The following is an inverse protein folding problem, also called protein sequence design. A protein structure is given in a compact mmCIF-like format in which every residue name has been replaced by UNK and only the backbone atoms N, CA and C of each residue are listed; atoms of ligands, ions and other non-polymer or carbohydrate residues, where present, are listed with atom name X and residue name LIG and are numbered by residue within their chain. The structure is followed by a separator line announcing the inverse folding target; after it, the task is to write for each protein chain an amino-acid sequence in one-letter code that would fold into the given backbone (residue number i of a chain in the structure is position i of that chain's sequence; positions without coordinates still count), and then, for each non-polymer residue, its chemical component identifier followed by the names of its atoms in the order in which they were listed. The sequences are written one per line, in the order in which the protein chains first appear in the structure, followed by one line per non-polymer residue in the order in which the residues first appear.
data_IF_624680970276
#
_entry.id   IF_624680970276
#
_cell.length_a   1.000
_cell.length_b   1.000
_cell.length_c   1.000
_cell.angle_alpha   90.00
_cell.angle_beta   90.00
_cell.angle_gamma   90.00
#
_symmetry.space_group_name_H-M   'P 1'
#
loop_
_entity.id
_entity.type
_entity.pdbx_description
1 polymer ?
#
# COMPACT_ATOMS: atom_id res chain seq x y z
N UNK A 1 28.20 -8.29 -3.15
CA UNK A 1 26.24 -8.66 -2.99
C UNK A 1 25.73 -9.51 -4.17
N UNK A 2 26.27 -10.97 -4.68
CA UNK A 2 25.49 -11.62 -5.60
C UNK A 2 24.54 -11.83 -5.56
N UNK A 3 23.51 -11.61 -6.80
CA UNK A 3 22.72 -12.38 -6.68
C UNK A 3 21.24 -11.80 -6.06
N UNK A 4 20.97 -10.47 -5.79
CA UNK A 4 20.13 -9.84 -5.06
C UNK A 4 18.93 -9.74 -6.29
N UNK A 5 17.52 -11.00 -6.22
CA UNK A 5 16.93 -10.34 -7.08
C UNK A 5 15.80 -9.81 -6.72
N UNK A 6 15.31 -8.65 -7.23
CA UNK A 6 14.35 -7.77 -6.19
C UNK A 6 12.58 -8.49 -6.96
N UNK A 7 11.67 -8.61 -6.61
CA UNK A 7 10.68 -9.10 -7.04
C UNK A 7 9.45 -7.91 -6.98
N UNK A 8 9.47 -7.19 -6.00
CA UNK A 8 8.52 -6.16 -5.48
C UNK A 8 9.07 -4.99 -5.04
N UNK A 9 8.54 -3.89 -4.96
CA UNK A 9 8.96 -2.63 -4.21
C UNK A 9 7.65 -2.25 -3.51
N UNK A 10 7.55 -1.70 -2.45
CA UNK A 10 6.29 -1.53 -1.44
C UNK A 10 6.85 -0.33 -1.05
N UNK A 11 6.51 0.91 -0.98
CA UNK A 11 6.73 2.35 -0.32
C UNK A 11 6.02 2.43 0.53
N UNK A 12 5.79 2.30 1.75
CA UNK A 12 4.81 2.51 3.20
C UNK A 12 4.48 4.04 3.65
N UNK A 13 3.60 4.48 3.36
CA UNK A 13 3.08 5.93 3.73
C UNK A 13 1.93 6.18 4.80
N UNK A 14 1.85 7.57 5.58
CA UNK A 14 0.90 7.55 6.05
C UNK A 14 0.06 9.13 5.56
N UNK A 15 -1.02 8.60 5.13
CA UNK A 15 -2.01 9.85 4.12
C UNK A 15 -1.93 11.08 4.73
N UNK A 16 -2.27 11.90 4.81
CA UNK A 16 -2.58 13.43 5.12
C UNK A 16 -4.15 14.04 4.53
N UNK A 17 -5.11 14.78 4.76
CA UNK A 17 -5.97 15.28 4.10
C UNK A 17 -5.46 16.67 4.21
N UNK A 18 -6.28 18.06 3.76
CA UNK A 18 -5.93 19.28 3.66
C UNK A 18 -6.56 19.66 5.45
N UNK A 19 -6.07 21.04 5.31
CA UNK A 19 -5.42 21.09 7.31
C UNK A 19 -7.34 21.04 8.05
N UNK A 20 -8.09 21.40 7.12
CA UNK A 20 -9.41 21.30 7.56
C UNK A 20 -10.27 19.69 7.17
N UNK A 21 -9.94 18.99 6.26
CA UNK A 21 -10.66 17.89 6.51
C UNK A 21 -10.03 17.19 7.22
N UNK A 22 -10.91 16.69 8.37
CA UNK A 22 -10.38 15.66 9.50
C UNK A 22 -11.63 13.91 9.22
N UNK A 23 -12.11 14.40 8.07
CA UNK A 23 -13.40 12.63 8.16
C UNK A 23 -12.26 11.88 7.51
N UNK A 24 -11.48 12.54 6.20
CA UNK A 24 -10.63 11.55 5.30
C UNK A 24 -10.40 10.20 6.62
N UNK A 25 -10.34 9.18 5.81
CA UNK A 25 -10.12 7.87 6.83
C UNK A 25 -9.39 7.00 5.94
N UNK A 26 -8.80 5.65 5.95
CA UNK A 26 -8.62 4.50 5.48
C UNK A 26 -7.85 4.15 5.37
N UNK A 27 -7.40 3.13 4.37
CA UNK A 27 -6.21 2.18 3.05
C UNK A 27 -6.43 2.51 2.09
N UNK A 28 -5.41 3.00 1.31
CA UNK A 28 -5.44 3.24 0.51
C UNK A 28 -4.03 2.45 -0.35
N UNK A 29 -4.24 2.25 -1.48
CA UNK A 29 -2.61 1.56 -2.16
C UNK A 29 -2.53 1.94 -3.65
N UNK A 30 -1.52 2.64 -3.72
CA UNK A 30 -1.28 3.43 -5.24
C UNK A 30 -0.65 2.77 -6.05
N UNK A 31 -0.90 2.96 -7.69
CA UNK A 31 -0.70 1.87 -8.51
C UNK A 31 -0.12 2.59 -10.04
N UNK A 32 0.79 2.17 -10.22
CA UNK A 32 0.67 2.99 -11.95
C UNK A 32 0.48 2.09 -13.11
N UNK A 33 0.28 2.35 -14.19
CA UNK A 33 -0.21 1.80 -15.41
C UNK A 33 0.95 1.87 -16.57
N UNK A 34 1.67 3.21 -16.79
CA UNK A 34 2.12 3.47 -17.60
C UNK A 34 3.21 2.69 -18.34
N UNK A 35 3.75 1.62 -17.57
CA UNK A 35 4.85 0.87 -18.38
C UNK A 35 3.53 -0.28 -18.44
N UNK A 36 3.36 -0.53 -19.84
CA UNK A 36 2.37 -1.54 -19.98
C UNK A 36 2.84 -3.22 -19.78
N UNK A 37 3.72 -3.31 -19.48
CA UNK A 37 4.44 -5.12 -19.20
C UNK A 37 3.51 -4.84 -17.90
N UNK A 38 3.63 -3.90 -16.83
CA UNK A 38 3.96 -3.67 -15.37
C UNK A 38 2.28 -3.51 -14.83
N UNK A 39 1.91 -2.96 -15.56
CA UNK A 39 0.49 -2.14 -15.25
C UNK A 39 -1.14 -3.20 -14.71
N UNK A 40 -0.64 -4.32 -14.82
CA UNK A 40 -1.68 -5.67 -14.59
C UNK A 40 -1.52 -6.02 -13.32
N UNK A 41 0.47 -6.31 -13.19
CA UNK A 41 0.95 -7.16 -11.76
C UNK A 41 0.56 -5.50 -10.90
N UNK A 42 1.14 -4.33 -11.08
CA UNK A 42 1.39 -3.45 -10.29
C UNK A 42 -0.28 -3.23 -9.54
N UNK A 43 -1.20 -3.32 -10.31
CA UNK A 43 -2.92 -3.12 -10.02
C UNK A 43 -3.10 -4.92 -9.21
N UNK A 44 -2.45 -6.02 -9.38
CA UNK A 44 -2.61 -6.88 -8.75
C UNK A 44 -1.82 -7.14 -7.30
N UNK A 45 -0.79 -6.47 -6.94
CA UNK A 45 -0.19 -5.84 -6.05
C UNK A 45 -0.85 -5.34 -4.98
N UNK A 46 -1.59 -4.08 -5.44
CA UNK A 46 -2.17 -3.13 -4.80
C UNK A 46 -3.13 -3.54 -3.99
N UNK A 47 -4.18 -4.42 -4.83
CA UNK A 47 -5.26 -5.20 -4.39
C UNK A 47 -4.85 -5.81 -3.73
N UNK A 48 -3.86 -6.88 -3.85
CA UNK A 48 -3.56 -8.03 -2.60
C UNK A 48 -3.24 -7.49 -1.45
N UNK A 49 -2.00 -6.42 -0.73
CA UNK A 49 -1.72 -6.09 0.29
C UNK A 49 -2.42 -5.09 0.67
N UNK A 50 -3.96 -4.40 -0.12
CA UNK A 50 -4.84 -3.62 0.56
C UNK A 50 -6.19 -4.63 1.10
N UNK A 51 -6.35 -5.61 0.22
CA UNK A 51 -7.40 -6.76 0.75
C UNK A 51 -6.79 -7.40 1.95
N UNK A 52 -5.29 -7.95 2.25
CA UNK A 52 -4.89 -8.44 3.20
C UNK A 52 -4.65 -7.37 4.48
N UNK A 53 -4.88 -6.19 4.15
CA UNK A 53 -4.80 -4.99 5.20
C UNK A 53 -6.23 -5.12 6.18
N UNK A 54 -7.11 -5.61 5.20
CA UNK A 54 -8.61 -5.52 5.98
C UNK A 54 -9.01 -6.29 6.62
N UNK A 55 -7.73 -7.73 6.51
CA UNK A 55 -7.29 -8.84 7.42
C UNK A 55 -7.13 -8.10 9.06
N UNK A 56 -5.91 -7.41 8.96
CA UNK A 56 -5.19 -7.91 9.98
C UNK A 56 -5.32 -6.13 10.68
N UNK A 57 -6.24 -5.64 9.95
CA UNK A 57 -6.15 -4.13 10.76
C UNK A 57 -8.05 -4.08 10.93
N UNK A 58 -8.23 -2.88 12.08
CA UNK A 58 -9.57 -2.26 11.60
C UNK A 58 -9.66 -0.81 10.99
N UNK A 59 -8.70 -0.33 10.02
CA UNK A 59 -8.67 0.58 9.13
C UNK A 59 -10.31 0.46 8.21
N UNK A 60 -10.31 1.51 7.82
CA UNK A 60 -11.39 1.06 6.43
C UNK A 60 -10.60 1.09 5.19
N UNK A 61 -10.82 0.23 4.37
CA UNK A 61 -10.87 0.15 2.81
C UNK A 61 -11.11 1.38 2.39
N UNK A 62 -10.62 1.94 1.44
CA UNK A 62 -10.83 3.08 0.39
C UNK A 62 -10.80 2.27 -1.02
N UNK A 63 -9.78 1.82 -1.61
CA UNK A 63 -9.57 1.47 -2.86
C UNK A 63 -8.03 1.42 -3.32
N UNK A 64 -8.27 0.72 -4.20
CA UNK A 64 -6.76 0.79 -5.56
C UNK A 64 -6.75 2.26 -6.24
N UNK A 65 -6.37 2.74 -6.49
CA UNK A 65 -6.18 4.08 -7.03
C UNK A 65 -4.96 4.43 -7.86
N UNK A 66 -5.26 4.71 -9.33
CA UNK A 66 -4.13 4.60 -10.81
C UNK A 66 -3.32 6.49 -10.08
N UNK A 67 -2.14 6.07 -10.21
CA UNK A 67 -1.26 7.09 -10.23
C UNK A 67 0.04 7.02 -10.99
N UNK A 68 -0.12 7.91 -11.90
CA UNK A 68 1.29 7.78 -13.41
C UNK A 68 1.68 9.05 -13.14
N UNK A 69 1.10 9.84 -12.20
CA UNK A 69 2.34 11.36 -11.95
C UNK A 69 3.27 10.78 -10.91
N UNK A 70 3.04 10.19 -10.18
CA UNK A 70 4.35 9.93 -9.09
C UNK A 70 5.14 9.32 -9.30
N UNK A 71 6.68 10.23 -9.40
CA UNK A 71 7.91 9.25 -9.38
C UNK A 71 8.38 8.07 -8.95
N UNK A 72 8.50 7.70 -8.41
CA UNK A 72 8.85 6.11 -7.87
C UNK A 72 8.13 5.15 -8.97
N UNK A 73 6.51 5.63 -8.80
CA UNK A 73 5.48 4.29 -9.57
C UNK A 73 6.02 4.30 -11.16
N UNK A 74 5.96 5.61 -11.62
CA UNK A 74 5.99 5.75 -12.97
C UNK A 74 7.79 4.90 -13.44
N UNK A 75 8.82 5.42 -12.18
CA UNK A 75 9.75 4.84 -13.02
C UNK A 75 10.16 3.59 -12.62
N UNK A 76 9.64 2.64 -11.58
CA UNK A 76 9.81 1.84 -11.36
C UNK A 76 9.94 0.15 -12.44
N UNK A 77 10.95 -0.52 -12.71
CA UNK A 77 10.88 -1.54 -13.26
C UNK A 77 10.71 -2.87 -13.00
N UNK A 78 9.91 -2.90 -11.87
CA UNK A 78 9.19 -4.28 -11.00
C UNK A 78 7.73 -3.57 -10.94
N UNK A 79 7.03 -4.83 -10.72
CA UNK A 79 5.54 -4.24 -9.53
C UNK A 79 5.96 -3.26 -8.38
N UNK A 80 5.31 -2.53 -8.10
CA UNK A 80 5.27 -1.46 -7.29
C UNK A 80 3.82 -1.22 -7.12
N UNK A 81 3.88 -0.28 -5.65
CA UNK A 81 2.29 -0.08 -5.02
C UNK A 81 3.24 0.85 -3.89
N UNK A 82 2.58 1.73 -3.54
CA UNK A 82 2.67 2.95 -2.32
C UNK A 82 1.38 2.66 -1.82
N UNK A 83 1.55 2.11 -0.01
CA UNK A 83 0.48 1.69 0.92
C UNK A 83 0.02 2.64 1.62
N UNK A 84 -0.63 3.20 1.60
CA UNK A 84 -1.17 4.68 2.63
C UNK A 84 -1.83 3.46 3.63
N UNK A 85 -0.83 4.19 4.62
CA UNK A 85 -1.58 2.94 6.00
C UNK A 85 -2.80 3.83 6.98
N UNK A 86 -3.70 4.72 6.33
CA UNK A 86 -4.19 5.64 6.94
C UNK A 86 -4.07 7.28 7.23
N UNK A 87 -4.53 8.17 7.77
CA UNK A 87 -4.69 9.87 7.84
C UNK A 87 -4.11 10.01 9.01
N UNK A 88 -3.22 10.37 9.23
CA UNK A 88 -2.83 11.51 10.68
C UNK A 88 -3.43 12.32 10.82
N UNK A 89 -4.30 12.93 9.68
CA UNK A 89 -5.64 13.78 10.10
C UNK A 89 -6.76 13.31 10.52
N UNK A 90 -6.77 12.03 10.64
CA UNK A 90 -8.02 11.65 11.14
C UNK A 90 -7.60 10.85 12.62
N UNK A 91 -8.70 11.12 13.53
CA UNK A 91 -7.92 10.77 15.36
C UNK A 91 -8.32 9.39 15.16
N UNK A 92 -9.19 8.54 14.67
CA UNK A 92 -9.27 7.04 15.01
C UNK A 92 -8.32 6.62 13.91
N UNK A 93 -7.46 7.04 12.68
CA UNK A 93 -6.05 6.17 12.11
C UNK A 93 -5.31 6.53 12.88
N UNK A 94 -5.01 7.47 12.94
CA UNK A 94 -4.06 8.08 14.53
C UNK A 94 -3.65 7.01 15.18
N UNK A 95 -4.90 6.96 15.94
CA UNK A 95 -4.98 5.66 17.56
C UNK A 95 -3.84 4.44 16.77
N UNK A 96 -4.41 4.26 15.64
CA UNK A 96 -3.90 3.24 15.11
C UNK A 96 -2.24 3.10 14.68
N UNK A 97 -2.44 4.04 14.26
CA UNK A 97 -1.08 4.28 13.75
C UNK A 97 0.44 4.66 15.24
N UNK A 98 0.09 4.76 15.56
CA UNK A 98 0.75 5.48 17.33
C UNK A 98 1.29 4.67 17.69
N UNK A 99 -0.19 3.30 17.75
CA UNK A 99 0.45 2.48 18.74
C UNK A 99 1.15 1.32 18.28
N UNK A 100 1.42 0.69 19.16
CA UNK A 100 2.66 -0.50 18.68
C UNK A 100 2.02 -1.50 18.03
N UNK A 101 0.98 -2.10 19.04
CA UNK A 101 0.05 -3.05 18.10
C UNK A 101 -0.77 -2.73 16.85
N UNK A 102 -0.80 -1.84 16.54
CA UNK A 102 -1.42 -0.79 15.20
C UNK A 102 -0.42 -1.16 14.11
N UNK A 103 0.92 -0.64 14.60
CA UNK A 103 2.01 -0.92 14.13
C UNK A 103 2.03 -2.25 13.31
N UNK A 104 2.27 -3.40 14.40
CA UNK A 104 2.35 -4.96 14.19
C UNK A 104 1.46 -5.64 13.23
N UNK A 105 0.04 -4.68 13.50
CA UNK A 105 -0.96 -5.02 12.53
C UNK A 105 -0.65 -4.77 11.30
N UNK A 106 -0.73 -3.22 10.92
CA UNK A 106 0.21 -3.25 9.46
C UNK A 106 0.89 -3.37 8.90
N UNK A 107 1.65 -3.92 9.61
CA UNK A 107 3.20 -4.74 9.24
C UNK A 107 3.05 -6.21 8.81
N UNK A 108 2.15 -6.57 9.43
CA UNK A 108 1.69 -8.09 9.22
C UNK A 108 0.75 -7.79 7.79
N UNK A 109 -0.12 -7.17 7.92
CA UNK A 109 -0.94 -7.20 6.27
C UNK A 109 -0.33 -7.07 5.53
N UNK A 110 0.51 -6.02 5.61
CA UNK A 110 1.37 -5.97 4.06
C UNK A 110 2.35 -6.80 3.59
N UNK A 111 2.73 -7.84 4.91
CA UNK A 111 3.71 -8.82 4.89
C UNK A 111 3.26 -9.86 3.84
N UNK A 112 1.96 -10.41 4.67
CA UNK A 112 1.09 -11.31 4.09
C UNK A 112 0.89 -11.06 2.81
N UNK A 113 0.14 -9.58 2.65
CA UNK A 113 -0.20 -9.20 1.42
C UNK A 113 0.81 -9.37 0.18
N UNK A 114 2.09 -8.85 0.68
CA UNK A 114 3.44 -9.06 -0.17
C UNK A 114 3.31 -10.52 -0.76
N UNK A 115 3.53 -11.70 0.05
CA UNK A 115 4.06 -13.00 0.10
C UNK A 115 2.46 -13.47 -0.26
N UNK A 116 1.87 -13.08 -0.40
CA UNK A 116 -0.01 -13.74 -1.52
C UNK A 116 0.16 -13.43 -2.82
N UNK A 117 0.84 -11.76 -3.09
CA UNK A 117 1.18 -11.77 -4.36
C UNK A 117 1.78 -12.50 -5.21
N UNK A 118 3.27 -11.96 -4.88
CA UNK A 118 4.09 -13.13 -4.96
C UNK A 118 4.31 -15.05 -4.98
N UNK A 119 3.34 -15.12 -4.50
CA UNK A 119 3.06 -16.94 -4.44
C UNK A 119 1.97 -16.79 -5.94
N UNK A 120 0.95 -16.16 -5.97
CA UNK A 120 0.20 -16.64 -7.05
C UNK A 120 0.80 -16.43 -8.69
N UNK A 121 2.23 -15.75 -8.61
CA UNK A 121 2.81 -15.55 -9.84
C UNK A 121 4.03 -16.69 -9.75
N UNK A 122 3.73 -17.43 -9.55
CA UNK A 122 4.86 -18.54 -10.23
C UNK A 122 3.57 -19.06 -10.69
#
# INVERSE_FOLDING_TARGET
MANCTLHAFVSIHCNTSDAWDTSADGLECLYATNKKALAAKNKKLAKTILHSLTKTTRLKKRGVIKRNGLYILRKAKIPSTIVEVGYLSNKKDLKTIIKESGQNAIAQGISDGIIQALEGNR
#
